data_IF_047225609824
#
_entry.id   IF_047225609824
#
_cell.length_a   1.000
_cell.length_b   1.000
_cell.length_c   1.000
_cell.angle_alpha   90.00
_cell.angle_beta   90.00
_cell.angle_gamma   90.00
#
_symmetry.space_group_name_H-M   'P 1'
#
loop_
_entity.id
_entity.type
_entity.pdbx_description
1 polymer ?
#
# COMPACT_ATOMS: atom_id res chain seq x y z
N UNK A 1 22.59 -1.60 3.82
CA UNK A 1 22.50 -3.39 4.25
C UNK A 1 21.24 -3.79 3.93
N UNK A 2 20.29 -3.14 4.49
CA UNK A 2 18.74 -3.54 4.48
C UNK A 2 17.97 -3.29 3.54
N UNK A 3 18.40 -1.74 2.47
CA UNK A 3 17.85 -1.04 1.47
C UNK A 3 18.08 -2.33 -0.09
N UNK A 4 19.66 -2.10 0.15
CA UNK A 4 19.85 -3.09 -0.81
C UNK A 4 18.93 -4.37 -1.01
N UNK A 5 19.09 -5.05 0.08
CA UNK A 5 18.36 -6.49 -0.20
C UNK A 5 16.71 -6.59 -0.33
N UNK A 6 16.14 -5.48 0.46
CA UNK A 6 14.82 -5.08 -0.24
C UNK A 6 14.82 -4.79 -1.49
N UNK A 7 15.05 -3.96 -2.01
CA UNK A 7 15.80 -3.75 -3.58
C UNK A 7 15.49 -5.38 -4.78
N UNK A 8 16.42 -5.73 -4.06
CA UNK A 8 16.48 -7.08 -5.02
C UNK A 8 15.72 -8.01 -4.58
N UNK A 9 14.80 -8.59 -3.69
CA UNK A 9 14.04 -9.09 -3.19
C UNK A 9 12.76 -8.68 -4.59
N UNK A 10 12.46 -7.12 -4.51
CA UNK A 10 11.19 -6.33 -5.50
C UNK A 10 11.73 -6.57 -6.63
N UNK A 11 12.90 -6.47 -7.04
CA UNK A 11 13.47 -7.37 -8.87
C UNK A 11 13.18 -8.73 -8.84
N UNK A 12 13.49 -9.81 -7.81
CA UNK A 12 13.25 -10.64 -8.16
C UNK A 12 12.16 -11.48 -8.15
N UNK A 13 10.93 -10.58 -7.08
CA UNK A 13 9.67 -10.86 -7.84
C UNK A 13 9.19 -10.55 -8.99
N UNK A 14 9.66 -9.46 -9.34
CA UNK A 14 9.16 -8.57 -10.94
C UNK A 14 9.46 -9.77 -11.98
N UNK A 15 10.41 -9.93 -11.79
CA UNK A 15 10.86 -10.79 -13.10
C UNK A 15 10.61 -12.48 -12.98
N UNK A 16 10.36 -13.03 -11.38
CA UNK A 16 9.17 -13.81 -11.56
C UNK A 16 8.15 -13.91 -12.14
N UNK A 17 7.15 -12.73 -11.95
CA UNK A 17 5.82 -12.79 -12.41
C UNK A 17 5.73 -12.16 -14.08
N UNK A 18 7.08 -11.59 -14.75
CA UNK A 18 7.08 -11.32 -15.68
C UNK A 18 6.22 -9.61 -15.95
N UNK A 19 6.91 -9.04 -14.20
CA UNK A 19 5.90 -7.85 -14.69
C UNK A 19 6.62 -7.09 -14.98
N UNK A 20 6.17 -6.59 -16.55
CA UNK A 20 7.06 -5.98 -17.26
C UNK A 20 6.42 -4.56 -17.34
N UNK A 21 5.14 -4.14 -16.19
CA UNK A 21 4.97 -2.28 -16.00
C UNK A 21 4.23 -2.43 -14.36
N UNK A 22 5.03 -1.66 -14.29
CA UNK A 22 4.18 -1.15 -12.64
C UNK A 22 3.42 0.16 -12.75
N UNK A 23 2.31 0.26 -12.45
CA UNK A 23 1.52 1.53 -12.76
C UNK A 23 1.93 2.52 -11.48
N UNK A 24 1.23 1.67 -10.11
CA UNK A 24 1.25 2.11 -8.77
C UNK A 24 2.17 1.62 -7.86
N UNK A 25 2.54 2.02 -7.14
CA UNK A 25 3.42 0.80 -5.73
C UNK A 25 2.99 1.81 -4.15
N UNK A 26 2.01 0.58 -3.78
CA UNK A 26 1.76 1.01 -2.43
C UNK A 26 2.55 0.34 -1.34
N UNK A 27 3.47 1.23 -0.08
CA UNK A 27 4.13 0.88 0.48
C UNK A 27 3.34 1.29 2.20
N UNK A 28 4.66 1.19 2.79
CA UNK A 28 4.24 1.41 4.44
C UNK A 28 4.93 3.02 4.25
N UNK A 29 4.75 3.97 5.32
CA UNK A 29 4.93 5.41 5.64
C UNK A 29 6.38 5.12 6.10
N UNK A 30 7.43 4.34 5.24
CA UNK A 30 8.96 4.40 5.67
C UNK A 30 9.73 5.12 4.58
N UNK A 31 10.70 6.26 5.22
CA UNK A 31 11.31 6.84 4.41
C UNK A 31 12.53 6.14 3.49
N UNK A 32 12.50 4.52 4.10
CA UNK A 32 13.55 4.05 2.31
C UNK A 32 12.98 3.23 1.28
N UNK A 33 11.51 3.59 1.04
CA UNK A 33 10.50 3.23 0.07
C UNK A 33 10.57 4.72 -0.62
N UNK A 34 11.12 5.51 -0.41
CA UNK A 34 10.95 6.92 -1.31
C UNK A 34 12.06 6.43 -2.31
N UNK A 35 13.17 6.16 -1.71
CA UNK A 35 14.75 5.79 -2.57
C UNK A 35 15.00 4.36 -3.36
N UNK A 36 14.02 3.14 -3.12
CA UNK A 36 13.97 1.73 -3.75
C UNK A 36 13.15 2.07 -4.50
N UNK A 37 11.45 2.92 -4.74
CA UNK A 37 10.72 2.63 -5.22
C UNK A 37 10.91 3.18 -6.87
N UNK A 38 11.52 4.61 -6.76
CA UNK A 38 11.82 5.26 -7.91
C UNK A 38 12.95 4.37 -8.56
N UNK A 39 14.29 3.75 -7.64
CA UNK A 39 15.48 3.15 -8.64
C UNK A 39 14.95 1.54 -9.64
N UNK A 40 13.79 1.12 -8.89
CA UNK A 40 13.22 -0.25 -9.47
C UNK A 40 11.86 0.01 -10.63
N UNK A 41 11.28 0.98 -9.88
CA UNK A 41 10.00 1.32 -10.94
C UNK A 41 9.67 2.94 -11.28
N UNK A 42 11.29 3.60 -11.91
CA UNK A 42 11.10 5.33 -12.21
C UNK A 42 9.54 5.44 -12.36
N UNK A 43 8.97 4.64 -13.57
CA UNK A 43 7.53 5.03 -14.08
C UNK A 43 6.17 4.90 -13.30
N UNK A 44 6.29 4.17 -11.90
CA UNK A 44 5.13 3.81 -11.23
C UNK A 44 5.45 4.84 -10.11
N UNK A 45 3.85 5.24 -10.07
CA UNK A 45 3.53 6.12 -8.71
C UNK A 45 3.57 5.28 -7.56
N UNK A 46 4.22 6.26 -6.98
CA UNK A 46 4.83 5.68 -5.35
C UNK A 46 3.85 6.54 -4.54
N UNK A 47 3.21 5.97 -3.82
CA UNK A 47 1.96 6.09 -2.62
C UNK A 47 2.05 5.70 -1.47
N UNK A 48 1.43 6.24 0.17
CA UNK A 48 1.43 5.42 1.44
C UNK A 48 0.00 4.40 0.99
N UNK A 49 0.36 3.47 1.62
CA UNK A 49 -1.07 2.50 1.55
C UNK A 49 -1.99 2.87 2.77
N UNK A 50 -3.10 3.14 2.53
CA UNK A 50 -4.16 3.89 3.38
C UNK A 50 -4.35 3.24 4.54
N UNK A 51 -3.79 2.03 4.40
CA UNK A 51 -3.72 1.06 5.81
C UNK A 51 -3.32 1.58 7.13
N UNK A 52 -2.11 1.96 6.77
CA UNK A 52 -0.61 2.55 7.53
C UNK A 52 -1.37 3.94 7.40
N UNK A 53 -1.98 4.72 6.63
CA UNK A 53 -2.37 6.21 7.50
C UNK A 53 -3.62 6.03 7.96
N UNK A 54 -4.31 5.10 8.17
CA UNK A 54 -5.86 4.94 9.05
C UNK A 54 -4.85 4.72 10.36
N UNK A 55 -4.67 3.58 10.34
CA UNK A 55 -3.65 3.17 12.19
C UNK A 55 -2.77 4.46 12.04
N UNK A 56 -1.95 5.26 11.95
CA UNK A 56 -1.70 6.43 12.38
C UNK A 56 -2.88 7.26 12.95
N UNK A 57 -3.17 7.58 12.35
CA UNK A 57 -4.73 8.56 12.56
C UNK A 57 -5.27 7.78 13.67
N UNK A 58 -5.79 6.07 13.62
CA UNK A 58 -6.52 5.95 14.79
C UNK A 58 -5.53 5.65 16.29
N UNK A 59 -4.37 6.13 15.93
CA UNK A 59 -3.35 5.92 17.40
C UNK A 59 -3.20 7.26 17.51
N UNK A 60 -3.01 8.45 17.17
CA UNK A 60 -3.32 9.91 16.90
C UNK A 60 -4.25 10.30 18.13
N UNK A 61 -5.59 10.28 17.12
CA UNK A 61 -6.99 10.83 17.58
C UNK A 61 -7.48 9.74 18.89
N UNK A 62 -7.27 8.21 18.91
CA UNK A 62 -7.73 7.72 20.04
C UNK A 62 -7.18 8.40 21.08
N UNK A 63 -5.63 8.49 21.55
CA UNK A 63 -4.82 9.04 22.90
C UNK A 63 -6.09 10.10 23.13
N UNK A 64 -6.56 11.07 22.84
CA UNK A 64 -7.18 12.20 22.80
C UNK A 64 -8.61 11.98 23.11
N UNK A 65 -8.94 10.95 22.66
CA UNK A 65 -10.38 10.30 23.35
C UNK A 65 -10.69 9.61 24.17
N UNK A 66 -9.39 9.30 25.03
CA UNK A 66 -9.39 8.32 26.49
C UNK A 66 -10.44 9.02 27.45
N UNK A 67 -11.65 9.59 27.10
CA UNK A 67 -12.61 10.24 27.61
C UNK A 67 -13.47 8.82 27.09
N UNK A 68 -13.80 7.96 28.15
CA UNK A 68 -14.87 7.11 27.97
C UNK A 68 -15.56 5.94 26.21
N UNK A 69 -14.87 4.92 26.40
CA UNK A 69 -15.10 4.26 25.30
C UNK A 69 -14.96 2.54 25.50
N UNK A 70 -15.77 2.28 26.21
CA UNK A 70 -16.26 0.32 26.02
C UNK A 70 -16.79 0.15 25.01
N UNK A 71 -17.19 0.58 23.79
CA UNK A 71 -17.86 0.44 22.78
C UNK A 71 -17.32 0.80 21.27
N UNK A 72 -15.85 1.01 21.42
CA UNK A 72 -15.62 1.16 20.45
C UNK A 72 -14.64 0.14 19.68
N UNK A 73 -14.73 -1.22 20.10
CA UNK A 73 -13.66 -2.55 19.89
C UNK A 73 -14.96 -3.21 18.83
N UNK A 74 -16.14 -2.58 18.15
CA UNK A 74 -17.52 -3.06 17.65
C UNK A 74 -17.11 -2.43 16.41
N UNK A 75 -16.69 -1.75 15.72
CA UNK A 75 -17.11 -0.82 14.68
C UNK A 75 -15.60 -1.03 13.72
N UNK A 76 -14.49 -1.86 13.46
CA UNK A 76 -13.98 -2.11 12.32
C UNK A 76 -13.90 -3.25 11.85
N UNK A 77 -15.17 -3.89 11.16
CA UNK A 77 -15.05 -4.84 10.78
C UNK A 77 -14.74 -4.48 9.28
N UNK A 78 -13.47 -4.82 8.84
CA UNK A 78 -13.33 -4.48 7.22
C UNK A 78 -14.32 -5.93 6.23
N UNK A 79 -15.45 -5.43 5.87
CA UNK A 79 -16.03 -6.73 5.21
C UNK A 79 -15.00 -7.03 4.13
N UNK A 80 -14.55 -8.41 4.42
CA UNK A 80 -13.71 -8.94 3.38
C UNK A 80 -14.69 -9.54 1.80
N UNK A 81 -15.27 -8.36 1.56
CA UNK A 81 -15.28 -8.26 0.46
C UNK A 81 -14.30 -7.22 -0.98
N UNK A 82 -13.08 -7.14 -1.01
CA UNK A 82 -13.38 -6.92 -1.92
C UNK A 82 -12.55 -7.86 -2.98
N UNK A 83 -14.11 -8.76 -3.42
CA UNK A 83 -14.32 -9.75 -4.63
C UNK A 83 -13.33 -9.23 -5.64
N UNK A 84 -12.82 -9.94 -6.21
CA UNK A 84 -12.01 -10.03 -7.76
C UNK A 84 -13.41 -9.71 -8.66
N UNK A 85 -13.33 -8.45 -9.05
CA UNK A 85 -14.72 -7.90 -10.17
C UNK A 85 -13.23 -7.54 -11.13
N UNK A 86 -13.04 -8.52 -11.84
CA UNK A 86 -12.95 -8.18 -13.63
C UNK A 86 -13.49 -7.17 -14.17
N UNK A 87 -11.89 -6.29 -13.90
CA UNK A 87 -12.75 -5.03 -14.89
C UNK A 87 -12.12 -5.00 -16.10
N UNK A 88 -13.32 -5.54 -17.02
CA UNK A 88 -13.42 -5.25 -18.73
C UNK A 88 -13.09 -3.68 -18.54
N UNK A 89 -11.33 -4.17 -19.62
CA UNK A 89 -11.18 -2.65 -20.63
C UNK A 89 -11.81 -2.94 -21.08
N UNK A 90 -12.43 -1.47 -22.04
CA UNK A 90 -13.20 -0.36 -22.63
C UNK A 90 -12.09 -0.39 -23.29
N UNK A 91 -11.38 -1.02 -24.44
CA UNK A 91 -10.81 -0.48 -25.37
C UNK A 91 -11.21 1.28 -25.92
N UNK A 92 -10.18 1.86 -26.11
CA UNK A 92 -9.96 3.12 -26.35
C UNK A 92 -10.12 2.76 -27.69
N UNK A 93 -11.00 2.86 -29.19
CA UNK A 93 -10.26 3.11 -30.51
C UNK A 93 -9.81 4.40 -30.97
N UNK A 94 -8.92 5.06 -31.52
CA UNK A 94 -8.22 5.93 -32.13
C UNK A 94 -9.01 6.36 -32.88
#
# INVERSE_FOLDING_TARGET
>A
MLSKHIEKVLQDVAERYGVTCIKIVLTDDDPIYSTIVPNIFPFAIHRICLWHILKKLSQKHLKNYTGNSKNFSKKYTYNKSCACKTIKRKQWKS
#
